data_IF_111278074482
#
_entry.id   IF_111278074482
#
_cell.length_a   1.000
_cell.length_b   1.000
_cell.length_c   1.000
_cell.angle_alpha   90.00
_cell.angle_beta   90.00
_cell.angle_gamma   90.00
#
_symmetry.space_group_name_H-M   'P 1'
#
loop_
_entity.id
_entity.type
_entity.pdbx_description
1 polymer ?
#
# COMPACT_ATOMS: atom_id res chain seq x y z
N UNK A 1 -1.35 -23.31 5.38
CA UNK A 1 0.26 -22.64 4.92
C UNK A 1 0.06 -21.79 6.30
N UNK A 2 1.79 -21.75 5.90
CA UNK A 2 1.60 -20.92 7.45
C UNK A 2 1.34 -19.39 6.75
N UNK A 3 1.09 -18.50 8.23
CA UNK A 3 1.04 -17.07 7.79
C UNK A 3 1.99 -16.38 7.66
N UNK A 4 1.98 -15.54 6.63
CA UNK A 4 3.04 -14.36 6.59
C UNK A 4 3.77 -13.83 7.98
N UNK A 5 4.45 -13.59 8.00
CA UNK A 5 5.19 -12.40 8.92
C UNK A 5 4.38 -11.06 8.68
N UNK A 6 4.53 -10.28 9.42
CA UNK A 6 4.39 -8.59 9.36
C UNK A 6 4.83 -8.46 8.11
N UNK A 7 6.14 -8.08 8.16
CA UNK A 7 7.40 -8.02 7.03
C UNK A 7 7.02 -8.40 5.51
N UNK A 8 6.62 -10.16 5.72
CA UNK A 8 6.18 -10.72 4.36
C UNK A 8 5.26 -9.81 3.79
N UNK A 9 4.32 -9.88 4.79
CA UNK A 9 2.62 -9.36 4.51
C UNK A 9 2.57 -7.91 3.56
N UNK A 10 3.72 -7.46 4.52
CA UNK A 10 3.91 -5.55 4.01
C UNK A 10 4.60 -5.90 2.52
N UNK A 11 5.57 -6.83 2.64
CA UNK A 11 5.91 -6.86 1.06
C UNK A 11 5.54 -7.29 0.01
N UNK A 12 4.69 -8.04 0.38
CA UNK A 12 3.39 -8.60 -0.31
C UNK A 12 2.26 -7.60 -0.73
N UNK A 13 1.78 -6.43 0.63
CA UNK A 13 0.64 -5.58 -0.30
C UNK A 13 1.85 -4.79 -1.22
N UNK A 14 3.00 -4.32 -0.79
CA UNK A 14 3.76 -3.24 -1.86
C UNK A 14 3.96 -3.78 -3.30
N UNK A 15 4.19 -4.84 -3.31
CA UNK A 15 4.59 -5.61 -4.79
C UNK A 15 3.33 -5.49 -5.21
N UNK A 16 2.16 -5.91 -4.90
CA UNK A 16 0.78 -5.46 -5.58
C UNK A 16 0.44 -4.38 -5.89
N UNK A 17 0.55 -3.52 -5.03
CA UNK A 17 0.54 -1.63 -4.95
C UNK A 17 0.95 -1.39 -6.88
N UNK A 18 2.60 -1.77 -6.38
CA UNK A 18 3.04 -1.51 -7.04
C UNK A 18 3.00 -1.90 -8.47
N UNK A 19 2.56 -2.63 -9.03
CA UNK A 19 2.24 -3.35 -10.23
C UNK A 19 1.07 -2.60 -10.80
N UNK A 20 0.27 -1.92 -10.41
CA UNK A 20 -0.41 -0.90 -10.98
C UNK A 20 0.25 0.21 -11.62
N UNK A 21 1.10 0.52 -10.89
CA UNK A 21 1.94 1.69 -11.52
C UNK A 21 2.90 1.91 -12.50
N UNK A 22 2.79 2.82 -13.39
CA UNK A 22 2.78 4.46 -13.24
C UNK A 22 1.28 3.91 -14.10
N UNK A 23 0.42 2.85 -14.40
CA UNK A 23 -0.92 3.71 -15.17
C UNK A 23 -1.90 3.66 -14.36
N UNK A 24 -1.91 3.22 -12.87
CA UNK A 24 -3.57 2.87 -12.61
C UNK A 24 -3.03 3.55 -10.76
N UNK A 25 -2.43 4.69 -10.71
CA UNK A 25 -2.22 5.05 -9.39
C UNK A 25 -3.79 4.80 -8.49
N UNK A 26 -4.87 5.34 -8.52
CA UNK A 26 -6.05 5.25 -8.11
C UNK A 26 -6.08 3.82 -7.56
N UNK A 27 -6.06 2.89 -8.16
CA UNK A 27 -5.96 1.14 -7.70
C UNK A 27 -4.82 1.08 -7.28
N UNK A 28 -3.73 1.34 -7.42
CA UNK A 28 -2.34 1.26 -6.41
C UNK A 28 -3.09 1.46 -5.00
N UNK A 29 -3.27 2.40 -4.72
CA UNK A 29 -3.68 2.99 -3.33
C UNK A 29 -4.90 1.88 -2.71
N UNK A 30 -6.11 1.87 -3.33
CA UNK A 30 -6.60 0.73 -3.04
C UNK A 30 -5.97 -0.38 -3.05
N UNK A 31 -5.53 -0.89 -3.82
CA UNK A 31 -5.35 -2.03 -3.64
C UNK A 31 -4.19 -2.25 -2.40
N UNK A 32 -3.55 -1.31 -2.04
CA UNK A 32 -2.40 -1.05 -0.78
C UNK A 32 -3.36 -1.54 0.93
N UNK A 33 -4.40 -0.10 0.74
CA UNK A 33 -5.04 -0.34 1.54
C UNK A 33 -6.11 -1.20 1.96
N UNK A 34 -6.33 -2.20 0.84
CA UNK A 34 -7.43 -2.93 0.81
C UNK A 34 -6.37 -4.53 1.15
N UNK A 35 -5.01 -4.38 1.21
CA UNK A 35 -4.19 -5.58 1.53
C UNK A 35 -3.88 -5.45 2.98
N UNK A 36 -3.64 -3.96 3.51
CA UNK A 36 -3.04 -3.72 4.70
C UNK A 36 -4.15 -4.34 5.78
N UNK A 37 -5.12 -4.26 5.53
CA UNK A 37 -6.20 -4.68 5.93
C UNK A 37 -6.37 -6.36 6.39
N UNK A 38 -5.94 -7.07 5.08
CA UNK A 38 -5.74 -8.68 5.79
C UNK A 38 -5.06 -9.17 6.91
N UNK A 39 -3.85 -8.09 7.58
CA UNK A 39 -3.20 -8.70 8.78
C UNK A 39 -3.17 -7.96 9.31
N UNK A 40 -3.33 -8.52 10.89
CA UNK A 40 -2.81 -7.43 11.97
C UNK A 40 -2.01 -7.05 12.19
N UNK A 41 -0.78 -6.93 12.02
CA UNK A 41 0.42 -6.47 12.13
C UNK A 41 0.50 -5.30 11.24
N UNK A 42 -0.38 -5.02 10.61
CA UNK A 42 -0.37 -3.88 8.95
C UNK A 42 -1.84 -3.31 9.22
N UNK A 43 -2.94 -4.04 9.87
CA UNK A 43 -4.28 -3.34 9.64
C UNK A 43 -3.96 -1.81 10.25
N UNK A 44 -3.23 -1.30 11.07
CA UNK A 44 -3.60 0.14 11.94
C UNK A 44 -2.76 0.75 11.44
N UNK A 45 -1.50 0.59 10.36
CA UNK A 45 -0.26 1.09 9.86
C UNK A 45 -0.51 2.42 9.99
N UNK A 46 -0.08 3.30 10.42
CA UNK A 46 0.28 4.88 10.67
C UNK A 46 0.16 5.27 8.88
N UNK A 47 0.46 5.15 7.95
CA UNK A 47 0.87 5.28 6.66
C UNK A 47 -0.61 5.43 6.00
N UNK A 48 -1.39 4.53 6.61
CA UNK A 48 -3.06 4.68 5.78
C UNK A 48 -3.52 6.07 6.19
N UNK A 49 -2.91 6.55 7.11
CA UNK A 49 -3.76 8.29 7.62
C UNK A 49 -3.18 9.35 6.28
N UNK A 50 -2.18 8.57 5.60
CA UNK A 50 -1.79 9.58 5.18
C UNK A 50 -2.65 9.12 3.38
N UNK A 51 -3.08 8.35 3.23
CA UNK A 51 -3.73 8.34 1.93
C UNK A 51 -4.95 9.24 1.19
N UNK A 52 -5.52 10.17 1.89
CA UNK A 52 -6.26 11.26 1.83
C UNK A 52 -5.55 12.43 0.78
N UNK A 53 -4.19 12.40 1.47
CA UNK A 53 -3.64 13.62 1.05
C UNK A 53 -2.96 12.95 -0.70
N UNK A 54 -2.57 12.10 -1.31
CA UNK A 54 -2.35 11.31 -2.23
C UNK A 54 -3.24 10.91 -3.26
N UNK A 55 -4.43 10.75 -3.05
CA UNK A 55 -5.92 10.69 -3.66
C UNK A 55 -5.73 11.62 -4.31
N UNK A 56 -5.94 12.86 -3.89
CA UNK A 56 -6.24 14.12 -5.20
C UNK A 56 -5.35 13.97 -5.90
N UNK A 57 -3.72 13.93 -5.84
CA UNK A 57 -2.73 14.42 -6.76
C UNK A 57 -2.60 12.99 -7.92
N UNK A 58 -3.09 11.83 -7.69
CA UNK A 58 -3.01 10.82 -9.16
C UNK A 58 -1.83 11.02 -9.39
N UNK A 59 -0.87 11.37 -8.77
CA UNK A 59 0.85 11.34 -9.53
C UNK A 59 1.20 10.05 -9.00
N UNK A 60 1.78 8.99 -9.93
CA UNK A 60 2.26 7.49 -9.93
C UNK A 60 3.35 7.86 -9.18
N UNK A 61 4.44 8.74 -9.09
CA UNK A 61 5.83 8.93 -8.61
C UNK A 61 5.57 9.28 -7.31
N UNK A 62 4.34 10.01 -6.71
CA UNK A 62 3.96 10.10 -5.50
C UNK A 62 3.16 9.09 -4.73
N UNK A 63 2.93 8.45 -5.11
CA UNK A 63 1.95 7.15 -5.20
C UNK A 63 2.66 6.06 -4.54
N UNK A 64 4.26 6.06 -5.61
CA UNK A 64 5.12 5.15 -5.44
C UNK A 64 5.44 5.37 -4.07
N UNK A 65 6.21 7.07 -3.78
CA UNK A 65 6.62 7.07 -2.68
C UNK A 65 6.19 6.93 -1.54
N UNK A 66 4.99 6.78 -1.54
CA UNK A 66 3.53 6.54 -0.20
C UNK A 66 3.80 5.09 0.44
N UNK A 67 3.74 4.03 -1.11
CA UNK A 67 3.98 3.04 -0.93
C UNK A 67 5.01 2.04 -0.23
N UNK A 68 6.37 2.66 -0.60
CA UNK A 68 7.58 2.26 -0.47
C UNK A 68 7.87 2.93 0.94
N UNK A 69 7.12 3.99 1.08
CA UNK A 69 7.29 4.24 2.61
C UNK A 69 6.99 3.49 3.79
N UNK A 70 6.12 2.91 3.36
CA UNK A 70 5.43 1.93 4.51
C UNK A 70 6.65 0.61 5.55
N UNK A 71 6.87 0.90 6.62
CA UNK A 71 7.66 0.20 7.23
C UNK A 71 6.87 -1.06 8.02
#
# INVERSE_FOLDING_TARGET
MPELTRDQHLAWCKQRALAYLPADPANAMASMLSDLTKHVGTREHPGRELAPMFYGSRNPAEVRRWIEGFN
#
